data_IF_588328555565
#
_entry.id   IF_588328555565
#
_cell.length_a   1.000
_cell.length_b   1.000
_cell.length_c   1.000
_cell.angle_alpha   90.00
_cell.angle_beta   90.00
_cell.angle_gamma   90.00
#
_symmetry.space_group_name_H-M   'P 1'
#
loop_
_entity.id
_entity.type
_entity.pdbx_description
1 polymer ?
#
# COMPACT_ATOMS: atom_id res chain seq x y z
N UNK A 1 -27.29 -6.78 -37.16
CA UNK A 1 -26.16 -7.24 -36.83
C UNK A 1 -25.09 -6.35 -36.37
N UNK A 2 -25.20 -5.45 -37.23
CA UNK A 2 -23.91 -3.88 -37.05
C UNK A 2 -24.44 -3.09 -35.30
N UNK A 3 -25.42 -3.00 -34.77
CA UNK A 3 -25.69 -2.69 -33.72
C UNK A 3 -24.78 -3.38 -32.11
N UNK A 4 -25.31 -4.93 -32.17
CA UNK A 4 -24.48 -5.39 -31.08
C UNK A 4 -23.16 -5.66 -30.92
N UNK A 5 -22.39 -5.30 -31.92
CA UNK A 5 -20.94 -5.10 -32.19
C UNK A 5 -20.38 -4.13 -31.43
N UNK A 6 -21.58 -3.13 -31.45
CA UNK A 6 -20.91 -1.85 -30.38
C UNK A 6 -21.15 -2.75 -29.42
N UNK A 7 -21.84 -3.17 -28.63
CA UNK A 7 -21.68 -3.40 -26.49
C UNK A 7 -20.28 -4.24 -26.64
N UNK A 8 -20.11 -4.84 -27.16
CA UNK A 8 -18.83 -5.92 -27.37
C UNK A 8 -17.23 -5.09 -27.58
N UNK A 9 -17.33 -4.05 -28.31
CA UNK A 9 -16.16 -3.97 -27.80
C UNK A 9 -15.50 -2.63 -26.03
N UNK A 10 -16.97 -2.33 -25.66
CA UNK A 10 -16.55 -1.75 -23.87
C UNK A 10 -16.76 -2.89 -23.10
N UNK A 11 -17.31 -4.28 -23.50
CA UNK A 11 -16.71 -5.42 -22.88
C UNK A 11 -15.43 -5.98 -22.73
N UNK A 12 -15.15 -6.23 -24.34
CA UNK A 12 -13.77 -6.66 -24.54
C UNK A 12 -12.97 -5.59 -23.64
N UNK A 13 -12.84 -4.57 -24.02
CA UNK A 13 -11.74 -3.16 -23.48
C UNK A 13 -11.50 -3.42 -22.07
N UNK A 14 -12.52 -3.48 -21.44
CA UNK A 14 -12.95 -3.85 -19.74
C UNK A 14 -12.07 -5.05 -19.55
N UNK A 15 -12.44 -5.89 -20.18
CA UNK A 15 -11.56 -7.59 -19.68
C UNK A 15 -10.09 -7.24 -20.39
N UNK A 16 -9.65 -6.65 -21.36
CA UNK A 16 -8.37 -6.32 -21.86
C UNK A 16 -7.55 -5.40 -20.61
N UNK A 17 -8.31 -4.67 -20.04
CA UNK A 17 -8.20 -3.71 -19.06
C UNK A 17 -7.48 -4.52 -17.71
N UNK A 18 -8.84 -5.14 -17.54
CA UNK A 18 -8.82 -6.74 -16.31
C UNK A 18 -7.09 -7.26 -16.13
N UNK A 19 -7.08 -8.22 -17.89
CA UNK A 19 -6.43 -8.61 -17.78
C UNK A 19 -4.42 -8.11 -17.87
N UNK A 20 -4.45 -6.58 -18.54
CA UNK A 20 -3.52 -6.21 -18.28
C UNK A 20 -3.51 -5.22 -16.92
N UNK A 21 -4.25 -5.19 -16.10
CA UNK A 21 -3.75 -5.05 -14.36
C UNK A 21 -3.31 -6.57 -13.64
N UNK A 22 -4.00 -7.37 -14.23
CA UNK A 22 -3.40 -8.65 -13.61
C UNK A 22 -2.14 -8.92 -13.95
N UNK A 23 -1.75 -8.70 -15.65
CA UNK A 23 -0.41 -8.64 -15.67
C UNK A 23 0.72 -7.69 -15.31
N UNK A 24 0.63 -6.81 -14.88
CA UNK A 24 1.32 -5.88 -14.27
C UNK A 24 2.34 -6.16 -13.50
N UNK A 25 1.93 -6.76 -12.13
CA UNK A 25 2.91 -7.19 -11.50
C UNK A 25 3.85 -8.42 -11.98
N UNK A 26 3.54 -8.91 -12.96
CA UNK A 26 4.27 -10.19 -13.70
C UNK A 26 5.27 -9.63 -14.38
N UNK A 27 4.69 -8.06 -15.13
CA UNK A 27 5.66 -7.33 -16.24
C UNK A 27 6.97 -7.10 -15.29
N UNK A 28 6.23 -6.18 -14.12
CA UNK A 28 7.07 -5.42 -13.41
C UNK A 28 8.27 -6.46 -12.37
N UNK A 29 7.88 -7.69 -11.92
CA UNK A 29 8.98 -8.48 -11.44
C UNK A 29 10.11 -8.92 -12.15
N UNK A 30 10.48 -9.23 -13.59
CA UNK A 30 11.36 -9.01 -14.11
C UNK A 30 13.04 -8.14 -13.96
N UNK A 31 11.93 -7.00 -13.68
CA UNK A 31 12.92 -5.71 -13.08
C UNK A 31 12.72 -4.97 -12.05
N UNK A 32 12.14 -5.65 -11.00
CA UNK A 32 11.87 -5.42 -9.26
C UNK A 32 11.83 -6.78 -9.11
N UNK A 33 11.89 -6.44 -7.79
CA UNK A 33 11.76 -7.51 -6.67
C UNK A 33 11.40 -6.80 -5.41
N UNK A 34 10.67 -7.77 -4.60
CA UNK A 34 10.09 -7.45 -3.45
C UNK A 34 10.26 -8.12 -1.90
N UNK A 35 9.99 -7.94 -1.02
CA UNK A 35 10.39 -8.99 0.50
C UNK A 35 11.37 -9.05 0.81
N UNK A 36 12.33 -8.53 0.88
CA UNK A 36 13.39 -8.22 1.35
C UNK A 36 13.67 -6.64 2.33
N UNK A 37 13.04 -5.85 2.16
CA UNK A 37 12.95 -4.56 2.64
C UNK A 37 12.62 -3.49 2.07
N UNK A 38 12.70 -2.15 2.28
CA UNK A 38 12.10 -0.97 2.16
C UNK A 38 13.10 0.14 1.60
N UNK A 39 13.09 0.39 0.23
CA UNK A 39 14.40 1.38 -0.23
C UNK A 39 13.60 2.91 -0.22
N UNK A 40 14.21 3.71 0.40
CA UNK A 40 14.45 5.32 0.65
C UNK A 40 14.29 5.62 -1.00
N UNK A 41 13.09 6.45 -1.16
CA UNK A 41 13.08 7.24 -2.71
C UNK A 41 13.51 8.78 -2.49
N UNK A 42 13.22 9.46 -1.09
CA UNK A 42 13.49 10.71 -0.94
C UNK A 42 13.34 10.65 0.64
N UNK A 43 14.17 12.08 1.25
CA UNK A 43 14.02 12.14 2.65
C UNK A 43 14.14 13.92 2.67
N UNK A 44 13.31 14.10 3.37
CA UNK A 44 12.74 15.61 3.74
C UNK A 44 13.94 16.15 4.26
N UNK A 45 14.36 17.74 3.25
CA UNK A 45 15.69 18.68 3.77
C UNK A 45 15.64 18.84 5.09
N UNK A 46 14.61 19.37 5.92
CA UNK A 46 14.80 19.77 7.26
C UNK A 46 14.66 18.78 8.48
N UNK A 47 14.36 16.88 8.31
CA UNK A 47 14.41 16.07 8.67
C UNK A 47 15.50 15.42 9.53
N UNK A 48 15.32 15.01 10.77
CA UNK A 48 16.16 14.18 11.50
C UNK A 48 16.89 13.54 10.99
N UNK A 49 16.22 12.71 9.93
CA UNK A 49 16.57 11.19 9.56
C UNK A 49 17.37 11.96 8.69
N UNK A 50 18.46 13.12 7.77
CA UNK A 50 19.27 13.72 7.56
C UNK A 50 20.92 13.73 8.09
N UNK A 51 21.49 13.52 7.12
CA UNK A 51 22.83 13.68 8.09
C UNK A 51 24.08 12.94 7.64
N UNK A 52 25.15 12.92 8.19
CA UNK A 52 26.20 12.03 7.70
C UNK A 52 26.39 10.60 7.76
N UNK A 53 25.16 10.22 8.75
CA UNK A 53 24.80 8.46 9.37
C UNK A 53 23.58 8.49 9.29
N UNK A 54 22.70 9.30 8.28
CA UNK A 54 21.25 9.37 8.40
C UNK A 54 21.27 8.45 6.95
N UNK A 55 19.89 8.72 6.40
CA UNK A 55 19.72 8.06 5.46
C UNK A 55 19.45 8.48 4.33
N UNK A 56 19.59 8.09 3.15
CA UNK A 56 20.27 8.74 1.77
C UNK A 56 19.11 7.65 0.90
N UNK A 57 18.96 8.96 -0.44
CA UNK A 57 18.10 8.18 -1.29
C UNK A 57 18.77 6.59 -2.13
N UNK A 58 18.38 5.53 -2.48
CA UNK A 58 18.46 3.95 -2.41
C UNK A 58 19.14 3.26 -1.71
N UNK A 59 19.21 3.74 0.22
CA UNK A 59 19.60 2.91 1.19
C UNK A 59 18.06 1.56 0.92
N UNK A 60 18.52 0.70 1.47
CA UNK A 60 17.20 -0.45 1.98
C UNK A 60 17.44 -0.61 2.86
N UNK A 61 16.43 -0.32 3.87
CA UNK A 61 16.28 -0.42 5.30
C UNK A 61 15.59 -2.15 4.94
N UNK A 62 15.76 -2.98 6.46
CA UNK A 62 15.67 -4.23 6.67
C UNK A 62 15.11 -4.21 7.94
N UNK A 63 15.54 -3.81 8.76
CA UNK A 63 14.78 -3.61 10.33
C UNK A 63 15.11 -2.19 10.94
N UNK A 64 13.97 -1.93 11.89
CA UNK A 64 13.28 -1.03 12.90
C UNK A 64 13.80 -1.58 13.96
N UNK A 65 14.77 -1.31 14.97
CA UNK A 65 14.64 -1.85 15.89
C UNK A 65 15.56 -3.51 16.11
N UNK A 66 14.54 -4.34 16.52
CA UNK A 66 14.78 -5.52 16.75
C UNK A 66 13.06 -5.99 15.35
N UNK A 67 12.60 -5.30 14.99
CA UNK A 67 11.49 -6.13 14.51
C UNK A 67 12.01 -5.67 12.88
N UNK A 68 11.62 -7.17 11.98
CA UNK A 68 11.98 -7.10 10.76
C UNK A 68 10.98 -5.87 9.92
N UNK A 69 11.72 -5.37 8.22
CA UNK A 69 10.64 -4.94 7.31
C UNK A 69 10.97 -5.17 6.43
N UNK A 70 10.20 -5.99 5.72
CA UNK A 70 10.13 -6.67 4.54
C UNK A 70 9.84 -6.12 2.86
N UNK A 71 8.81 -5.13 3.61
CA UNK A 71 7.54 -4.46 2.79
C UNK A 71 7.54 -3.01 3.37
N UNK A 72 6.28 -2.10 2.66
CA UNK A 72 5.92 -0.97 3.64
C UNK A 72 4.78 -0.99 4.38
N UNK A 73 3.84 -1.85 4.58
CA UNK A 73 3.31 -2.79 5.56
C UNK A 73 3.90 -2.38 6.52
N UNK A 74 4.92 -3.62 6.74
CA UNK A 74 5.66 -4.07 7.91
C UNK A 74 6.27 -2.98 8.86
N UNK A 75 6.88 -1.95 8.05
CA UNK A 75 7.31 -0.51 8.29
C UNK A 75 6.96 0.42 9.12
N UNK A 76 5.26 0.37 8.19
CA UNK A 76 4.40 1.03 8.99
C UNK A 76 3.62 0.54 10.49
N UNK A 77 3.47 -0.76 10.76
CA UNK A 77 3.10 -1.39 11.77
C UNK A 77 4.92 -1.59 12.71
N UNK A 78 5.44 -1.51 12.50
CA UNK A 78 6.59 -1.48 13.06
C UNK A 78 7.09 -0.30 13.92
N UNK A 79 6.68 1.09 13.49
CA UNK A 79 6.70 2.14 13.57
C UNK A 79 5.31 2.62 14.74
N UNK A 80 4.29 2.10 14.43
CA UNK A 80 3.36 2.11 15.38
C UNK A 80 3.60 1.38 16.67
N UNK A 81 4.06 0.11 16.53
CA UNK A 81 4.65 -0.70 18.06
C UNK A 81 5.21 -0.06 18.53
N UNK A 82 6.66 0.86 17.85
CA UNK A 82 7.73 1.28 18.47
C UNK A 82 7.01 2.77 19.08
N UNK A 83 5.74 3.28 19.16
CA UNK A 83 5.09 4.23 19.13
C UNK A 83 4.62 4.16 20.72
N UNK A 84 3.58 2.81 20.41
CA UNK A 84 3.00 2.15 22.02
C UNK A 84 4.10 1.77 22.94
N UNK A 85 5.13 1.13 22.33
CA UNK A 85 5.76 0.72 23.19
C UNK A 85 6.83 1.45 24.16
N UNK A 86 6.96 1.01 25.25
CA UNK A 86 8.38 1.59 26.28
C UNK A 86 9.20 1.24 25.75
N UNK A 87 10.12 2.68 25.61
CA UNK A 87 11.59 2.59 25.18
C UNK A 87 12.44 1.65 26.21
N UNK A 88 12.86 0.80 25.34
CA UNK A 88 14.35 -0.28 25.08
C UNK A 88 15.18 0.36 25.71
N UNK A 89 15.64 -0.76 26.44
CA UNK A 89 17.37 -0.50 27.14
C UNK A 89 18.39 -1.01 26.50
N UNK A 90 19.40 -0.41 27.17
CA UNK A 90 20.90 -1.98 26.60
C UNK A 90 21.06 -2.00 27.53
N UNK A 91 21.89 -3.08 28.01
CA UNK A 91 23.09 -4.01 28.72
C UNK A 91 24.10 -3.06 28.78
N UNK A 92 24.71 -2.16 29.64
CA UNK A 92 26.29 -1.69 30.20
C UNK A 92 27.06 -2.45 30.81
N UNK A 93 28.24 -2.92 30.95
CA UNK A 93 29.00 -3.55 32.08
C UNK A 93 29.23 -2.43 32.93
N UNK A 94 29.48 -2.33 34.40
CA UNK A 94 29.58 -1.92 35.09
C UNK A 94 31.49 -1.43 35.06
N UNK A 95 32.45 -1.83 34.28
CA UNK A 95 33.61 -1.84 33.78
C UNK A 95 33.27 0.02 33.32
N UNK A 96 32.50 -0.22 32.28
CA UNK A 96 32.06 0.96 31.02
C UNK A 96 31.38 1.93 32.25
N UNK A 97 30.48 1.63 32.78
CA UNK A 97 30.36 2.87 33.61
C UNK A 97 31.56 3.71 34.82
N UNK A 98 32.28 2.45 35.34
CA UNK A 98 33.68 3.02 36.54
C UNK A 98 33.92 4.28 35.83
N UNK A 99 35.11 3.71 34.33
CA UNK A 99 35.33 4.53 33.82
C UNK A 99 35.19 5.72 33.24
N UNK A 100 33.92 6.02 33.24
CA UNK A 100 33.54 7.33 33.00
C UNK A 100 32.83 7.99 34.01
N UNK A 101 33.60 7.64 35.51
CA UNK A 101 33.68 8.66 36.89
C UNK A 101 32.61 8.91 37.26
N UNK A 102 31.26 8.46 37.24
CA UNK A 102 29.81 9.42 37.98
C UNK A 102 29.51 8.46 39.13
N UNK A 103 28.74 9.80 39.31
CA UNK A 103 27.62 9.09 41.10
C UNK A 103 26.56 8.38 40.07
N UNK A 104 26.11 7.22 41.01
CA UNK A 104 25.53 6.42 40.87
C UNK A 104 23.55 6.58 40.95
N UNK A 105 23.72 7.84 40.72
CA UNK A 105 21.75 7.97 41.07
C UNK A 105 21.58 9.28 40.23
N UNK A 106 20.63 9.66 39.12
CA UNK A 106 19.85 10.04 38.15
C UNK A 106 20.68 10.82 37.14
N UNK A 107 20.44 9.88 36.07
CA UNK A 107 20.55 9.90 34.74
C UNK A 107 22.40 10.11 34.31
N UNK A 108 22.66 9.53 33.33
CA UNK A 108 24.28 9.81 32.93
C UNK A 108 24.37 9.80 31.43
N UNK A 109 25.15 10.96 30.66
CA UNK A 109 25.29 10.83 29.58
C UNK A 109 26.48 10.15 28.94
N UNK A 110 25.84 9.18 28.16
CA UNK A 110 26.69 7.95 27.62
C UNK A 110 27.04 7.87 25.69
N UNK A 111 27.75 8.09 25.38
CA UNK A 111 27.59 7.93 23.52
C UNK A 111 26.62 6.64 23.04
N UNK A 112 25.43 7.28 22.34
CA UNK A 112 24.44 6.88 22.07
C UNK A 112 25.09 5.03 21.27
N UNK A 113 25.98 5.29 20.08
CA UNK A 113 26.10 4.72 19.41
C UNK A 113 27.20 3.51 20.16
N UNK A 114 28.05 3.44 20.89
CA UNK A 114 28.36 2.85 21.76
C UNK A 114 27.97 2.34 22.86
N UNK A 115 26.86 2.68 23.23
CA UNK A 115 25.91 1.77 24.35
C UNK A 115 25.11 0.97 23.63
N UNK A 116 24.53 0.93 21.93
CA UNK A 116 23.64 0.30 21.51
C UNK A 116 24.13 -0.54 20.60
N UNK A 117 25.56 -0.54 19.73
CA UNK A 117 26.08 -1.25 19.21
C UNK A 117 26.82 -2.34 19.68
N UNK A 118 26.88 -2.70 21.04
CA UNK A 118 27.96 -4.06 21.57
C UNK A 118 27.16 -4.72 22.48
N UNK A 119 25.74 -4.09 22.68
CA UNK A 119 25.36 -4.39 23.97
C UNK A 119 23.67 -5.32 23.53
N UNK A 120 23.27 -5.97 24.22
CA UNK A 120 22.22 -6.66 24.33
C UNK A 120 21.18 -5.79 24.63
N UNK A 121 19.87 -5.93 24.19
CA UNK A 121 18.84 -5.02 24.78
C UNK A 121 17.92 -5.72 25.91
N UNK A 122 17.83 -4.77 26.92
CA UNK A 122 16.89 -5.32 28.19
C UNK A 122 15.42 -4.40 28.55
N UNK A 123 14.98 -4.63 29.37
CA UNK A 123 13.73 -4.14 29.85
C UNK A 123 14.15 -3.90 31.72
N UNK A 124 14.92 -4.60 32.35
CA UNK A 124 15.29 -4.94 33.38
C UNK A 124 16.76 -5.32 33.33
N UNK A 125 17.22 -5.10 35.25
CA UNK A 125 18.41 -5.71 35.01
C UNK A 125 18.89 -7.45 34.89
N UNK A 126 17.51 -8.02 34.87
CA UNK A 126 17.59 -9.58 34.72
C UNK A 126 17.86 -9.86 33.66
N UNK A 127 17.85 -9.10 32.41
CA UNK A 127 17.99 -9.07 31.51
C UNK A 127 19.46 -9.81 30.68
N UNK A 128 20.11 -8.80 31.56
CA UNK A 128 22.02 -8.34 31.49
C UNK A 128 22.60 -9.70 32.02
N UNK A 129 22.12 -11.15 32.35
CA UNK A 129 22.98 -11.32 33.24
C UNK A 129 23.69 -12.88 32.53
N UNK A 130 23.92 -12.63 31.24
CA UNK A 130 25.03 -13.67 30.25
C UNK A 130 26.12 -13.05 29.95
N UNK A 131 26.92 -11.98 31.03
CA UNK A 131 28.09 -11.15 30.82
C UNK A 131 28.77 -11.65 32.39
N UNK A 132 29.73 -12.21 31.98
CA UNK A 132 30.73 -12.77 33.35
C UNK A 132 31.00 -11.20 34.65
N UNK A 133 30.53 -10.00 34.25
CA UNK A 133 30.36 -9.03 34.83
C UNK A 133 29.32 -8.30 35.06
N UNK A 134 29.06 -7.71 36.27
CA UNK A 134 27.77 -7.01 36.63
C UNK A 134 27.49 -6.03 35.75
N UNK A 135 26.59 -6.23 34.91
CA UNK A 135 26.21 -5.41 33.81
C UNK A 135 24.40 -5.21 34.46
N UNK A 136 24.14 -3.62 33.73
CA UNK A 136 23.29 -2.46 34.16
C UNK A 136 22.57 -2.77 33.17
N UNK A 137 21.29 -2.61 33.17
CA UNK A 137 20.13 -1.99 32.00
C UNK A 137 20.00 -0.99 32.12
N UNK A 138 20.41 0.53 30.90
CA UNK A 138 20.27 1.66 31.13
C UNK A 138 19.46 1.98 29.77
N UNK A 139 18.32 2.47 30.13
CA UNK A 139 17.12 3.50 29.45
C UNK A 139 17.52 4.35 29.37
N UNK A 140 17.21 4.48 27.91
CA UNK A 140 17.40 6.02 26.94
C UNK A 140 16.17 7.14 28.11
N UNK A 141 16.88 8.20 28.80
CA UNK A 141 16.19 9.42 29.03
C UNK A 141 15.70 10.33 28.01
N UNK A 142 14.13 10.35 27.43
CA UNK A 142 13.92 11.10 26.35
C UNK A 142 12.73 11.69 27.15
N UNK A 143 12.08 12.27 26.30
CA UNK A 143 11.01 13.11 26.25
C UNK A 143 9.40 12.70 25.82
N UNK A 144 8.53 12.44 26.69
CA UNK A 144 7.19 12.10 26.29
C UNK A 144 7.11 12.01 24.56
N UNK A 145 6.50 11.33 24.55
CA UNK A 145 6.53 10.84 22.85
C UNK A 145 7.59 10.67 21.79
N UNK A 146 9.14 10.64 22.31
CA UNK A 146 9.84 10.51 21.89
C UNK A 146 10.68 9.44 22.49
N UNK A 147 11.21 8.81 20.76
CA UNK A 147 11.91 7.46 20.94
C UNK A 147 13.13 7.74 20.45
N UNK A 148 14.37 6.66 20.55
CA UNK A 148 15.08 6.30 19.91
C UNK A 148 15.06 4.88 19.00
N UNK A 149 14.99 5.63 18.04
CA UNK A 149 15.05 4.24 17.09
C UNK A 149 16.03 3.75 15.91
N UNK A 150 16.59 2.98 16.08
CA UNK A 150 17.91 2.02 15.84
C UNK A 150 17.19 1.27 14.00
N UNK A 151 17.91 2.30 12.62
CA UNK A 151 17.69 1.84 11.25
C UNK A 151 18.73 1.29 11.17
N UNK A 152 18.35 -0.12 10.94
CA UNK A 152 19.48 -0.91 9.89
C UNK A 152 19.12 -0.66 8.49
N UNK A 153 20.18 -0.32 7.93
CA UNK A 153 20.30 -0.17 6.30
C UNK A 153 21.77 -0.73 5.87
N UNK A 154 22.06 -2.15 5.65
CA UNK A 154 23.19 -2.52 5.13
C UNK A 154 23.27 -2.15 3.83
N UNK A 155 24.94 -1.87 3.38
CA UNK A 155 25.86 -2.16 4.22
C UNK A 155 26.16 -0.76 4.94
N UNK A 156 25.71 0.17 4.91
CA UNK A 156 25.58 1.28 5.88
C UNK A 156 25.60 1.10 6.99
N UNK A 157 25.98 1.97 7.88
CA UNK A 157 26.41 1.86 9.81
C UNK A 157 24.74 2.30 9.95
N UNK A 158 24.42 1.45 11.00
CA UNK A 158 23.03 1.87 11.74
C UNK A 158 22.62 3.53 11.54
N UNK A 159 21.70 3.92 11.08
CA UNK A 159 21.28 5.00 11.69
C UNK A 159 20.50 5.25 12.85
N UNK A 160 20.66 6.35 13.65
CA UNK A 160 20.21 6.55 14.56
C UNK A 160 18.75 7.36 14.80
N UNK A 161 17.90 7.27 15.22
CA UNK A 161 16.54 8.56 14.53
C UNK A 161 15.75 8.59 16.49
N UNK A 162 16.46 9.93 16.76
CA UNK A 162 15.78 10.27 18.16
C UNK A 162 14.58 11.34 17.45
N UNK A 163 13.21 11.01 17.80
CA UNK A 163 12.01 11.69 17.74
C UNK A 163 10.86 11.14 17.90
N UNK A 164 9.79 11.61 17.34
CA UNK A 164 8.39 11.11 17.51
C UNK A 164 8.61 9.98 15.97
N UNK A 165 8.11 8.79 16.13
CA UNK A 165 8.31 8.02 15.26
C UNK A 165 7.27 7.99 13.93
N UNK A 166 6.01 8.90 14.35
CA UNK A 166 4.81 9.49 13.47
C UNK A 166 6.09 10.48 12.34
N UNK A 167 6.70 11.09 13.34
CA UNK A 167 7.31 12.03 11.99
C UNK A 167 8.51 11.63 10.61
N UNK A 168 8.94 10.52 11.60
CA UNK A 168 9.83 9.65 10.46
C UNK A 168 9.25 9.20 8.95
N UNK A 169 7.78 8.51 9.20
CA UNK A 169 6.93 8.30 8.41
C UNK A 169 6.88 9.01 7.77
N UNK A 170 6.79 10.47 7.74
CA UNK A 170 6.26 11.75 6.91
C UNK A 170 7.19 12.33 6.29
N UNK A 171 8.96 12.27 6.71
CA UNK A 171 9.42 12.92 6.29
C UNK A 171 10.39 12.23 5.55
N UNK A 172 10.40 10.52 5.14
CA UNK A 172 11.18 9.55 4.57
C UNK A 172 10.05 8.99 3.40
N UNK A 173 10.22 9.38 2.22
CA UNK A 173 9.52 8.40 1.42
C UNK A 173 10.17 7.32 0.96
N UNK A 174 9.14 5.86 0.81
CA UNK A 174 9.67 4.50 0.80
C UNK A 174 8.59 3.53 -0.33
N UNK A 175 9.55 2.51 -0.53
CA UNK A 175 9.16 1.36 -1.84
C UNK A 175 9.35 0.10 -1.42
N UNK A 176 8.50 -0.76 -1.58
CA UNK A 176 8.89 -2.10 -1.47
C UNK A 176 9.16 -2.74 -2.89
N UNK A 177 9.59 -1.97 -3.63
CA UNK A 177 10.07 -2.08 -5.29
C UNK A 177 12.21 -1.96 -5.36
N UNK A 178 12.13 -3.24 -5.35
CA UNK A 178 13.98 -2.55 -5.62
C UNK A 178 14.47 -2.93 -6.99
N UNK A 179 14.93 -2.27 -7.80
CA UNK A 179 15.13 -2.12 -8.55
C UNK A 179 16.39 -2.99 -8.99
N UNK A 180 16.20 -4.46 -9.69
CA UNK A 180 17.32 -5.39 -10.20
C UNK A 180 18.66 -4.94 -10.89
N UNK A 181 18.32 -3.57 -11.69
CA UNK A 181 19.10 -2.84 -12.64
C UNK A 181 19.41 -1.48 -12.21
N UNK A 182 20.58 -1.19 -12.29
CA UNK A 182 21.39 0.23 -11.85
C UNK A 182 20.29 1.26 -12.79
N UNK A 183 19.80 1.06 -14.04
CA UNK A 183 19.52 2.03 -14.95
C UNK A 183 18.22 2.24 -14.78
N UNK A 184 17.44 1.37 -13.99
CA UNK A 184 16.19 1.38 -14.15
C UNK A 184 15.85 2.71 -12.48
N UNK A 185 15.15 4.22 -12.83
CA UNK A 185 14.31 4.53 -11.66
C UNK A 185 14.03 3.84 -10.91
N UNK A 186 14.24 4.66 -9.38
CA UNK A 186 13.76 4.10 -8.17
C UNK A 186 12.82 4.54 -8.18
N UNK A 187 12.02 5.66 -9.08
CA UNK A 187 10.66 6.46 -8.90
C UNK A 187 9.49 5.76 -10.34
N UNK A 188 10.05 4.78 -10.77
CA UNK A 188 9.12 4.06 -11.59
C UNK A 188 7.92 3.28 -11.03
N UNK A 189 8.10 2.73 -9.99
CA UNK A 189 6.78 2.03 -9.41
C UNK A 189 5.83 3.15 -9.10
N UNK A 190 6.31 4.16 -8.47
CA UNK A 190 5.28 5.04 -7.87
C UNK A 190 4.41 5.50 -9.20
N UNK A 191 5.66 6.29 -10.15
CA UNK A 191 4.98 6.55 -11.85
C UNK A 191 3.98 5.34 -12.36
N UNK A 192 4.14 3.91 -12.14
CA UNK A 192 3.43 3.00 -12.88
C UNK A 192 2.40 2.86 -12.00
N UNK A 193 2.09 3.02 -10.75
CA UNK A 193 0.46 3.28 -9.41
C UNK A 193 0.11 4.24 -10.07
N UNK A 194 0.83 5.53 -10.21
CA UNK A 194 0.03 6.69 -10.81
C UNK A 194 -0.36 7.10 -11.83
N UNK A 195 0.54 6.59 -12.69
CA UNK A 195 0.11 6.42 -14.24
C UNK A 195 -0.80 5.52 -15.15
N UNK A 196 -0.53 4.26 -14.66
CA UNK A 196 -1.17 3.35 -15.35
C UNK A 196 -2.64 2.59 -14.67
N UNK A 197 -2.13 2.09 -13.25
CA UNK A 197 -3.02 1.49 -12.28
C UNK A 197 -4.39 2.36 -12.14
N UNK A 198 -4.15 3.72 -11.69
CA UNK A 198 -5.24 4.21 -11.38
C UNK A 198 -6.16 4.66 -12.41
N UNK A 199 -5.60 5.21 -13.81
CA UNK A 199 -6.22 5.40 -14.95
C UNK A 199 -6.67 3.97 -15.85
N UNK A 200 -5.91 2.80 -15.86
CA UNK A 200 -6.56 1.89 -16.33
C UNK A 200 -7.79 1.39 -15.80
N UNK A 201 -7.91 1.55 -14.37
CA UNK A 201 -9.07 0.96 -13.24
C UNK A 201 -10.19 2.48 -13.16
N UNK A 202 -10.04 3.48 -13.38
CA UNK A 202 -10.60 4.12 -14.28
C UNK A 202 -11.53 3.69 -15.43
N UNK A 203 -10.55 3.41 -16.67
CA UNK A 203 -11.24 2.84 -17.87
C UNK A 203 -11.55 1.68 -17.73
N UNK A 204 -11.13 0.80 -17.07
CA UNK A 204 -12.39 -0.61 -16.91
C UNK A 204 -13.86 -0.27 -16.41
N UNK A 205 -13.62 0.50 -15.03
CA UNK A 205 -15.10 0.88 -14.45
C UNK A 205 -15.82 2.07 -15.25
N UNK A 206 -15.59 2.64 -15.98
CA UNK A 206 -16.37 3.54 -17.16
C UNK A 206 -16.44 2.65 -18.11
N UNK A 207 -15.86 2.14 -19.03
CA UNK A 207 -16.08 0.72 -20.21
C UNK A 207 -16.83 -0.03 -19.38
N UNK A 208 -16.41 -0.34 -18.45
CA UNK A 208 -17.42 -1.72 -17.77
C UNK A 208 -18.81 -1.18 -17.28
N UNK A 209 -19.01 0.23 -16.74
CA UNK A 209 -20.59 0.25 -16.92
C UNK A 209 -21.14 0.64 -18.17
N UNK A 210 -20.42 1.46 -19.04
CA UNK A 210 -21.33 1.64 -20.02
C UNK A 210 -21.43 0.45 -20.95
N UNK A 211 -21.22 -0.67 -20.16
CA UNK A 211 -20.73 -2.15 -21.17
C UNK A 211 -22.43 -2.41 -20.77
N UNK A 212 -22.83 -2.57 -19.41
CA UNK A 212 -23.94 -2.93 -18.41
C UNK A 212 -25.09 -2.19 -19.10
N UNK A 213 -24.88 -1.05 -18.90
CA UNK A 213 -25.93 -0.27 -19.32
C UNK A 213 -26.51 -0.75 -20.59
N UNK A 214 -25.77 -0.32 -21.55
CA UNK A 214 -26.03 -0.73 -23.01
C UNK A 214 -26.53 -2.23 -23.55
N UNK A 215 -25.89 -3.27 -22.62
CA UNK A 215 -26.87 -4.91 -22.29
C UNK A 215 -28.27 -4.36 -21.99
N UNK A 216 -28.67 -3.71 -21.38
CA UNK A 216 -29.76 -3.77 -20.41
C UNK A 216 -30.79 -3.66 -21.78
N UNK A 217 -32.06 -4.56 -21.75
CA UNK A 217 -33.35 -4.54 -22.53
C UNK A 217 -34.05 -3.50 -22.49
N UNK A 218 -33.62 -2.49 -22.96
CA UNK A 218 -34.31 -1.03 -22.82
C UNK A 218 -35.04 -0.29 -24.44
N UNK A 219 -35.70 0.31 -24.46
CA UNK A 219 -36.19 1.14 -25.66
C UNK A 219 -34.32 1.96 -26.00
N UNK A 220 -34.09 2.28 -27.12
CA UNK A 220 -33.09 3.30 -27.69
C UNK A 220 -31.83 2.52 -26.92
N UNK A 221 -31.50 1.32 -26.40
CA UNK A 221 -30.53 1.40 -26.35
C UNK A 221 -30.33 -0.08 -26.94
N UNK A 222 -28.33 -0.68 -27.12
CA UNK A 222 -28.58 -1.68 -27.86
C UNK A 222 -28.83 -3.54 -27.36
N UNK A 223 -29.09 -3.19 -25.88
CA UNK A 223 -29.77 -4.41 -25.45
C UNK A 223 -30.52 -4.63 -25.90
N UNK A 224 -31.63 -3.62 -26.48
CA UNK A 224 -33.16 -4.27 -27.49
C UNK A 224 -32.92 -5.04 -28.38
N UNK A 225 -31.80 -5.00 -29.18
CA UNK A 225 -31.35 -5.79 -30.56
C UNK A 225 -31.12 -7.55 -29.52
N UNK A 226 -30.41 -7.45 -28.48
CA UNK A 226 -29.89 -8.63 -27.82
C UNK A 226 -31.41 -9.42 -27.31
N UNK A 227 -31.97 -8.87 -27.28
CA UNK A 227 -33.34 -9.49 -26.37
C UNK A 227 -33.93 -10.04 -27.31
N UNK A 228 -34.39 -9.25 -28.45
CA UNK A 228 -34.70 -9.74 -29.48
C UNK A 228 -34.49 -10.64 -30.36
N UNK A 229 -33.35 -10.63 -31.01
CA UNK A 229 -32.39 -11.90 -31.01
C UNK A 229 -32.11 -12.98 -30.13
N UNK A 230 -32.27 -12.68 -28.68
CA UNK A 230 -32.70 -14.04 -27.87
C UNK A 230 -33.78 -14.63 -27.86
N UNK A 231 -35.15 -14.01 -28.02
CA UNK A 231 -36.18 -14.50 -28.09
C UNK A 231 -36.89 -14.89 -29.52
N UNK A 232 -36.06 -14.66 -30.46
CA UNK A 232 -36.10 -15.03 -32.20
C UNK A 232 -35.19 -16.89 -32.01
N UNK A 233 -34.05 -17.04 -30.91
CA UNK A 233 -33.67 -17.98 -31.22
C UNK A 233 -34.06 -18.99 -29.78
N UNK A 234 -34.52 -18.36 -29.12
CA UNK A 234 -35.47 -19.02 -27.71
C UNK A 234 -36.63 -20.02 -28.33
N UNK A 235 -37.31 -18.83 -28.53
CA UNK A 235 -38.92 -19.01 -28.65
C UNK A 235 -38.96 -19.50 -29.80
N UNK A 236 -38.39 -19.32 -31.08
CA UNK A 236 -38.79 -19.62 -32.30
C UNK A 236 -38.72 -21.37 -32.47
N UNK A 237 -38.29 -21.97 -31.73
CA UNK A 237 -38.69 -23.68 -31.66
C UNK A 237 -39.72 -23.63 -30.35
N UNK A 238 -40.41 -23.06 -29.74
CA UNK A 238 -41.50 -23.44 -29.06
C UNK A 238 -42.67 -22.74 -28.94
N UNK A 239 -43.02 -21.40 -29.63
CA UNK A 239 -43.83 -20.64 -30.07
C UNK A 239 -43.65 -19.96 -31.01
N UNK A 240 -44.72 -20.58 -32.05
CA UNK A 240 -44.71 -20.14 -33.90
C UNK A 240 -45.44 -19.23 -33.87
N UNK A 241 -46.09 -18.22 -33.12
CA UNK A 241 -46.80 -17.14 -33.39
C UNK A 241 -45.73 -15.96 -32.72
N UNK A 242 -45.49 -15.22 -34.45
CA UNK A 242 -44.51 -14.05 -34.34
C UNK A 242 -45.24 -12.81 -33.18
N UNK A 243 -46.70 -13.03 -33.22
CA UNK A 243 -47.59 -11.59 -32.47
C UNK A 243 -47.37 -11.78 -31.05
N UNK A 244 -47.22 -12.66 -30.50
CA UNK A 244 -46.59 -13.20 -28.98
C UNK A 244 -45.35 -12.73 -28.66
N UNK A 245 -44.40 -12.95 -29.56
CA UNK A 245 -43.33 -13.03 -29.24
C UNK A 245 -43.00 -11.33 -29.00
N UNK A 246 -43.26 -10.86 -30.45
CA UNK A 246 -43.42 -9.12 -30.33
C UNK A 246 -43.96 -8.70 -29.34
N UNK A 247 -44.88 -9.04 -28.27
CA UNK A 247 -45.94 -8.98 -27.46
C UNK A 247 -45.30 -8.68 -26.30
N UNK A 248 -44.14 -10.24 -25.94
CA UNK A 248 -43.57 -10.21 -24.67
C UNK A 248 -42.38 -9.07 -24.86
N UNK A 249 -41.51 -9.42 -26.19
CA UNK A 249 -40.75 -7.85 -25.89
C UNK A 249 -40.97 -6.62 -26.11
N UNK A 250 -41.94 -6.38 -26.11
CA UNK A 250 -42.30 -4.96 -25.81
C UNK A 250 -42.74 -5.19 -24.16
N UNK A 251 -43.08 -5.81 -23.74
CA UNK A 251 -43.37 -5.94 -22.25
C UNK A 251 -42.10 -5.57 -21.60
N UNK A 252 -40.88 -6.73 -21.49
CA UNK A 252 -39.66 -6.77 -21.56
C UNK A 252 -38.58 -5.56 -21.78
N UNK A 253 -39.22 -4.71 -22.93
CA UNK A 253 -38.60 -3.24 -23.21
C UNK A 253 -38.83 -2.67 -22.45
N UNK A 254 -40.73 -2.09 -22.24
CA UNK A 254 -41.02 -1.30 -21.70
C UNK A 254 -40.64 -1.41 -20.14
N UNK A 255 -41.01 -2.90 -19.56
CA UNK A 255 -39.91 -2.99 -17.95
C UNK A 255 -39.09 -2.54 -17.70
N UNK A 256 -37.94 -2.75 -18.69
CA UNK A 256 -36.44 -2.10 -18.57
C UNK A 256 -36.25 -0.73 -18.53
N UNK A 257 -36.92 -0.48 -19.67
CA UNK A 257 -36.90 1.65 -19.53
C UNK A 257 -37.54 2.30 -18.53
N UNK A 258 -38.66 1.80 -17.85
CA UNK A 258 -39.12 2.26 -16.74
C UNK A 258 -38.32 2.12 -15.64
N UNK A 259 -37.16 1.02 -14.93
CA UNK A 259 -36.72 0.49 -13.95
C UNK A 259 -35.23 1.10 -14.32
N UNK A 260 -35.08 1.89 -15.52
CA UNK A 260 -33.59 2.58 -15.82
C UNK A 260 -34.20 3.81 -15.61
N UNK A 261 -35.20 4.64 -16.15
CA UNK A 261 -35.92 5.92 -15.38
C UNK A 261 -35.71 6.07 -14.28
N UNK A 262 -36.58 5.15 -13.83
CA UNK A 262 -37.05 5.10 -12.04
C UNK A 262 -35.51 5.32 -11.42
N UNK A 263 -34.20 4.49 -11.55
CA UNK A 263 -32.80 4.52 -10.79
C UNK A 263 -32.33 5.29 -11.47
N UNK A 264 -32.19 6.30 -12.65
CA UNK A 264 -31.45 7.68 -12.95
C UNK A 264 -32.16 8.80 -12.06
N UNK A 265 -33.78 8.85 -12.10
CA UNK A 265 -34.16 10.00 -11.83
C UNK A 265 -33.77 9.86 -9.92
N UNK A 266 -33.97 8.94 -9.18
CA UNK A 266 -33.44 8.48 -8.07
C UNK A 266 -32.02 8.83 -7.72
N UNK A 267 -31.07 8.78 -8.43
CA UNK A 267 -30.26 8.67 -8.32
C UNK A 267 -29.32 10.31 -8.89
N UNK A 268 -30.14 11.06 -9.74
CA UNK A 268 -30.17 12.76 -9.74
C UNK A 268 -30.57 13.69 -8.71
N UNK A 269 -32.28 12.73 -8.26
CA UNK A 269 -32.52 13.71 -7.12
C UNK A 269 -31.63 13.36 -5.91
N UNK A 270 -30.89 11.95 -5.51
CA UNK A 270 -30.15 12.26 -4.43
C UNK A 270 -28.71 12.79 -4.55
N UNK A 271 -28.37 13.04 -5.44
CA UNK A 271 -27.18 13.87 -5.83
C UNK A 271 -27.66 15.83 -5.48
N UNK A 272 -28.66 15.91 -6.01
CA UNK A 272 -29.65 17.28 -5.69
C UNK A 272 -30.09 17.81 -4.91
N UNK A 273 -30.27 16.40 -3.50
CA UNK A 273 -31.23 16.58 -2.37
C UNK A 273 -30.18 16.84 -1.13
N UNK A 274 -28.66 17.20 -1.68
CA UNK A 274 -28.11 17.25 -0.95
C UNK A 274 -26.94 18.49 -1.15
#
# INVERSE_FOLDING_TARGET
MSKAVRIWHNFVLALLGILALVLLPVILLPFYYTGVGVLITEVAEDSPAIGPRGLFVGDLVTHLQDCPVTNVQDWNECLDTIAYEPQIGYCISASTLQQLSFPVRGHTCLPARKAIEATQVCRTNKDCKKTSSSSFCIIPSLETHTRLIKVKHPPQIDMLYVGHPLHLHYTVSITSFIPRFNFLSIDLPVVVETFVKYPFWYLISLSGALAIVNAVPCFALDGQWILNSFLDATLTSVIGDSDVKDLIGFFILLGGSVLLAANVTLGLWMVTAR
#
